data_IF_373429848807
#
_entry.id   IF_373429848807
#
_cell.length_a   1.000
_cell.length_b   1.000
_cell.length_c   1.000
_cell.angle_alpha   90.00
_cell.angle_beta   90.00
_cell.angle_gamma   90.00
#
_symmetry.space_group_name_H-M   'P 1'
#
loop_
_entity.id
_entity.type
_entity.pdbx_description
1 polymer ?
#
# COMPACT_ATOMS: atom_id res chain seq x y z
N UNK A 1 -10.30 -6.84 -21.04
CA UNK A 1 -9.81 -7.68 -19.35
C UNK A 1 -10.33 -6.92 -18.63
N UNK A 2 -10.97 -7.71 -17.30
CA UNK A 2 -12.32 -7.82 -16.32
C UNK A 2 -11.15 -7.50 -15.00
N UNK A 3 -11.04 -6.11 -14.71
CA UNK A 3 -10.71 -5.79 -13.52
C UNK A 3 -11.53 -5.17 -12.43
N UNK A 4 -11.33 -5.74 -11.06
CA UNK A 4 -12.28 -5.16 -10.28
C UNK A 4 -11.76 -5.72 -8.70
N UNK A 5 -11.92 -4.49 -8.02
CA UNK A 5 -11.86 -4.86 -6.43
C UNK A 5 -13.01 -5.39 -5.49
N UNK A 6 -12.38 -6.51 -4.78
CA UNK A 6 -13.47 -6.81 -3.75
C UNK A 6 -13.19 -7.14 -2.11
N UNK A 7 -13.64 -6.77 -1.26
CA UNK A 7 -13.75 -6.64 0.25
C UNK A 7 -13.26 -8.15 -0.09
N UNK A 8 -11.76 -8.30 0.90
CA UNK A 8 -11.76 -10.10 1.28
C UNK A 8 -12.17 -10.55 2.36
N UNK A 9 -12.44 -11.92 2.07
CA UNK A 9 -13.17 -12.71 2.92
C UNK A 9 -12.49 -12.96 4.19
N UNK A 10 -12.38 -13.61 5.24
CA UNK A 10 -11.58 -14.04 6.15
C UNK A 10 -10.72 -15.21 5.73
N UNK A 11 -11.41 -16.17 4.67
CA UNK A 11 -10.20 -16.91 4.04
C UNK A 11 -9.19 -16.73 3.14
N UNK A 12 -9.27 -15.16 2.86
CA UNK A 12 -8.53 -14.50 1.64
C UNK A 12 -7.11 -14.19 2.46
N UNK A 13 -7.28 -14.07 3.97
CA UNK A 13 -6.23 -13.33 4.84
C UNK A 13 -5.00 -14.41 4.78
N UNK A 14 -4.76 -15.05 4.82
CA UNK A 14 -3.51 -15.97 4.59
C UNK A 14 -2.75 -15.95 3.40
N UNK A 15 -3.51 -16.17 2.47
CA UNK A 15 -3.06 -15.80 1.41
C UNK A 15 -2.58 -14.37 0.97
N UNK A 16 -3.29 -13.66 1.42
CA UNK A 16 -3.15 -12.19 1.28
C UNK A 16 -1.61 -11.50 2.06
N UNK A 17 -1.36 -12.08 2.89
CA UNK A 17 -0.07 -11.95 4.26
C UNK A 17 0.74 -12.92 3.24
N UNK A 18 1.09 -13.67 2.59
CA UNK A 18 1.60 -14.42 2.01
C UNK A 18 2.40 -13.84 0.87
N UNK A 19 1.39 -13.31 -0.02
CA UNK A 19 1.50 -12.74 -1.21
C UNK A 19 2.20 -11.15 -1.38
N UNK A 20 1.80 -10.31 -0.10
CA UNK A 20 1.87 -8.81 0.02
C UNK A 20 3.64 -8.93 0.58
N UNK A 21 4.16 -10.38 1.64
CA UNK A 21 5.44 -9.93 1.89
C UNK A 21 6.33 -10.71 1.07
N UNK A 22 5.83 -11.35 -0.19
CA UNK A 22 6.78 -11.60 -1.07
C UNK A 22 6.80 -10.43 -2.31
N UNK A 23 6.13 -10.00 -2.30
CA UNK A 23 6.02 -8.73 -3.56
C UNK A 23 6.96 -7.91 -2.75
N UNK A 24 6.92 -7.06 -1.27
CA UNK A 24 7.52 -6.79 -0.82
C UNK A 24 9.36 -6.58 -0.50
N UNK A 25 8.58 -8.00 -0.21
CA UNK A 25 10.45 -8.64 0.16
C UNK A 25 11.25 -9.07 -1.46
N UNK A 26 11.01 -9.11 -2.57
CA UNK A 26 11.23 -9.48 -4.14
C UNK A 26 11.93 -7.67 -4.36
N UNK A 27 10.44 -6.42 -4.24
CA UNK A 27 11.19 -5.61 -4.47
C UNK A 27 11.97 -4.54 -3.97
N UNK A 28 12.36 -5.02 -2.87
CA UNK A 28 13.63 -4.55 -2.13
C UNK A 28 14.93 -5.28 -2.16
N UNK A 29 14.87 -6.83 -2.64
CA UNK A 29 16.10 -7.33 -2.91
C UNK A 29 15.98 -7.24 -4.44
N UNK A 30 15.07 -6.77 -5.39
CA UNK A 30 15.74 -6.52 -6.78
C UNK A 30 16.58 -5.10 -6.75
N UNK A 31 16.07 -4.32 -5.68
CA UNK A 31 16.86 -3.14 -5.68
C UNK A 31 18.70 -3.20 -5.06
N UNK A 32 18.58 -3.98 -4.09
CA UNK A 32 19.17 -3.95 -2.90
C UNK A 32 20.23 -5.08 -2.91
N UNK A 33 19.48 -6.01 -3.43
CA UNK A 33 20.25 -7.74 -3.52
C UNK A 33 19.41 -8.68 -1.91
N UNK A 34 19.61 -9.80 -2.05
CA UNK A 34 19.37 -10.40 -1.35
C UNK A 34 19.50 -10.11 0.30
N UNK A 35 18.51 -10.33 1.26
CA UNK A 35 18.42 -9.92 2.78
C UNK A 35 18.30 -10.56 3.48
N UNK A 36 18.83 -10.94 4.56
CA UNK A 36 17.38 -11.97 5.68
C UNK A 36 16.78 -11.34 6.37
N UNK A 37 16.97 -10.28 6.02
CA UNK A 37 15.77 -9.09 6.92
C UNK A 37 14.25 -9.35 6.33
N UNK A 38 13.36 -9.29 7.37
CA UNK A 38 12.34 -9.80 6.31
C UNK A 38 11.57 -8.14 6.59
N UNK A 39 11.38 -7.71 5.01
CA UNK A 39 11.20 -6.43 4.82
C UNK A 39 9.39 -5.86 5.55
N UNK A 40 8.56 -6.69 5.31
CA UNK A 40 7.38 -6.83 5.74
C UNK A 40 6.91 -7.66 6.90
N UNK A 41 7.25 -7.37 8.06
CA UNK A 41 6.52 -8.48 9.22
C UNK A 41 5.13 -8.62 8.97
N UNK A 42 4.76 -9.92 9.65
CA UNK A 42 3.40 -10.67 9.79
C UNK A 42 2.54 -9.61 11.02
N UNK A 43 3.67 -9.12 12.07
CA UNK A 43 3.06 -8.27 12.81
C UNK A 43 2.54 -7.03 11.80
N UNK A 44 3.17 -6.46 11.09
CA UNK A 44 2.71 -4.81 10.59
C UNK A 44 1.82 -5.01 9.81
N UNK A 45 1.43 -6.19 9.51
CA UNK A 45 0.63 -6.42 8.47
C UNK A 45 -0.66 -6.87 9.23
N UNK A 46 -0.90 -7.44 10.08
CA UNK A 46 -1.67 -7.85 11.13
C UNK A 46 -2.29 -6.35 11.77
N UNK A 47 -1.49 -5.60 12.31
CA UNK A 47 -1.38 -4.23 12.92
C UNK A 47 -2.59 -3.28 11.74
N UNK A 48 -2.36 -3.37 10.87
CA UNK A 48 -3.10 -2.67 9.49
C UNK A 48 -4.17 -3.18 9.34
N UNK A 49 -4.24 -4.46 9.03
CA UNK A 49 -5.78 -5.46 9.12
C UNK A 49 -6.88 -5.51 10.68
N UNK A 50 -5.97 -4.53 11.91
CA UNK A 50 -7.00 -4.77 13.38
C UNK A 50 -7.07 -3.21 13.28
N UNK A 51 -6.21 -2.44 12.43
CA UNK A 51 -6.80 -1.48 12.76
C UNK A 51 -8.36 -0.80 12.58
N UNK A 52 -8.57 0.35 13.56
CA UNK A 52 -10.15 0.68 13.87
C UNK A 52 -10.71 1.55 12.25
N UNK A 53 -11.93 0.99 11.52
CA UNK A 53 -11.70 1.51 10.22
C UNK A 53 -11.15 0.86 9.18
N UNK A 54 -10.00 -0.25 8.89
CA UNK A 54 -9.58 -0.96 8.07
C UNK A 54 -10.72 -2.00 7.13
N UNK A 55 -10.45 -2.04 5.77
CA UNK A 55 -11.04 -2.17 4.63
C UNK A 55 -9.86 -2.57 3.95
N UNK A 56 -9.90 -4.63 3.61
CA UNK A 56 -9.07 -5.12 3.23
C UNK A 56 -9.96 -5.38 1.61
N UNK A 57 -8.59 -5.07 0.89
CA UNK A 57 -9.71 -5.33 -0.65
C UNK A 57 -8.51 -6.18 -1.44
N UNK A 58 -9.15 -7.32 -2.42
CA UNK A 58 -8.52 -8.47 -3.22
C UNK A 58 -8.81 -7.75 -4.65
N UNK A 59 -7.77 -7.65 -5.69
CA UNK A 59 -7.30 -7.10 -6.82
C UNK A 59 -7.77 -8.48 -7.76
N UNK A 60 -8.61 -8.56 -8.57
CA UNK A 60 -9.14 -9.50 -9.41
C UNK A 60 -8.70 -8.73 -10.42
N UNK A 61 -7.91 -9.79 -11.29
CA UNK A 61 -8.23 -9.53 -13.11
C UNK A 61 -8.78 -10.93 -13.19
N UNK A 62 -9.71 -10.81 -14.33
CA UNK A 62 -9.93 -12.20 -15.21
C UNK A 62 -10.57 -13.42 -14.18
N UNK A 63 -11.17 -12.75 -13.02
CA UNK A 63 -11.54 -13.25 -11.69
C UNK A 63 -10.09 -14.17 -11.01
N UNK A 64 -9.01 -13.53 -11.29
CA UNK A 64 -7.57 -14.08 -10.25
C UNK A 64 -7.07 -13.13 -9.71
N UNK A 65 -6.62 -13.30 -8.44
CA UNK A 65 -6.01 -12.78 -7.79
C UNK A 65 -4.51 -12.23 -8.20
N UNK A 66 -4.43 -10.59 -8.93
CA UNK A 66 -3.38 -10.00 -8.91
C UNK A 66 -2.57 -8.97 -7.99
N UNK A 67 -3.03 -8.57 -7.15
CA UNK A 67 -2.73 -7.40 -6.01
C UNK A 67 -4.47 -7.56 -4.91
N UNK A 68 -3.54 -6.48 -3.91
CA UNK A 68 -4.72 -6.11 -3.49
C UNK A 68 -4.37 -4.80 -2.78
N UNK A 69 -4.60 -4.24 -1.40
CA UNK A 69 -4.45 -3.27 -0.48
C UNK A 69 -5.24 -3.16 0.85
N UNK A 70 -4.63 -2.25 1.71
CA UNK A 70 -5.84 -2.10 2.89
C UNK A 70 -5.30 -0.86 3.07
N UNK A 71 -6.58 0.30 3.05
CA UNK A 71 -7.36 1.51 3.93
C UNK A 71 -7.69 1.20 4.97
N UNK A 72 -7.60 2.70 5.61
CA UNK A 72 -8.59 3.08 6.61
C UNK A 72 -9.49 4.26 6.77
N UNK A 73 -10.23 4.14 6.90
CA UNK A 73 -11.58 4.90 6.60
C UNK A 73 -11.52 5.66 7.73
N UNK A 74 -11.91 6.89 7.68
CA UNK A 74 -12.26 7.37 9.01
C UNK A 74 -14.01 8.39 8.55
N UNK A 75 -14.64 7.86 8.86
CA UNK A 75 -15.93 8.48 8.75
C UNK A 75 -16.45 9.85 9.18
N UNK A 76 -15.40 10.40 10.07
CA UNK A 76 -16.02 11.45 10.89
C UNK A 76 -14.87 12.86 10.04
N UNK A 77 -13.72 12.35 9.65
CA UNK A 77 -13.10 13.60 9.47
C UNK A 77 -12.88 13.43 7.57
N UNK A 78 -13.11 12.07 6.73
CA UNK A 78 -13.01 11.82 5.59
C UNK A 78 -11.48 11.95 5.30
N UNK A 79 -10.38 12.01 6.71
CA UNK A 79 -9.28 11.76 6.10
C UNK A 79 -8.50 10.52 6.23
N UNK A 80 -8.18 10.00 5.27
CA UNK A 80 -8.07 8.29 5.28
C UNK A 80 -6.69 8.16 4.82
N UNK A 81 -6.57 6.89 5.26
CA UNK A 81 -4.82 6.45 4.93
C UNK A 81 -4.97 5.03 4.04
N UNK A 82 -3.93 4.97 3.22
CA UNK A 82 -3.68 4.41 2.43
C UNK A 82 -2.67 3.16 3.07
N UNK A 83 -2.42 2.25 3.63
CA UNK A 83 -1.80 1.63 4.87
C UNK A 83 -1.32 0.58 3.94
N UNK A 84 -1.57 0.00 3.18
CA UNK A 84 -0.95 -1.43 1.98
C UNK A 84 -1.54 -1.79 0.75
N UNK A 85 -0.53 -1.69 0.07
CA UNK A 85 -0.90 -1.52 -2.00
C UNK A 85 -0.05 -2.53 -1.87
N UNK A 86 -0.34 -3.50 -2.31
CA UNK A 86 0.87 -4.76 -3.63
C UNK A 86 -0.08 -5.16 -4.58
N UNK A 87 1.18 -5.10 -5.73
CA UNK A 87 1.24 -6.41 -7.14
C UNK A 87 1.41 -7.42 -7.17
N UNK A 88 0.94 -8.41 -7.61
CA UNK A 88 1.46 -9.36 -7.11
C UNK A 88 2.97 -9.83 -8.55
N UNK A 89 4.40 -10.48 -8.22
CA UNK A 89 5.29 -9.78 -9.01
C UNK A 89 5.29 -10.14 -10.42
N UNK A 90 4.68 -10.95 -10.91
CA UNK A 90 4.23 -11.47 -12.55
C UNK A 90 3.37 -10.39 -13.34
N UNK A 91 2.65 -9.46 -12.00
CA UNK A 91 1.86 -8.48 -12.80
C UNK A 91 2.13 -6.78 -12.87
N UNK A 92 3.30 -6.57 -11.84
CA UNK A 92 3.90 -5.45 -11.95
C UNK A 92 3.87 -4.60 -12.96
N UNK A 93 4.03 -5.09 -14.34
CA UNK A 93 4.46 -3.84 -15.45
C UNK A 93 2.99 -3.46 -16.05
N UNK A 94 2.16 -4.35 -15.40
CA UNK A 94 1.00 -4.12 -16.51
C UNK A 94 0.02 -2.97 -16.09
N UNK A 95 0.06 -1.85 -14.90
CA UNK A 95 -0.58 -0.95 -14.94
C UNK A 95 -1.42 -1.36 -13.65
N UNK A 96 -1.06 -2.38 -13.05
CA UNK A 96 -2.54 -2.88 -12.22
C UNK A 96 -2.78 -1.93 -10.83
N UNK A 97 -1.50 -1.37 -9.76
CA UNK A 97 -1.55 -0.76 -9.11
C UNK A 97 -1.70 0.59 -9.15
N UNK A 98 -1.98 1.14 -10.44
CA UNK A 98 -3.03 2.37 -10.89
C UNK A 98 -4.02 1.70 -10.74
N UNK A 99 -4.58 1.02 -11.69
CA UNK A 99 -6.43 0.44 -11.21
C UNK A 99 -6.62 0.56 -10.20
N UNK A 100 -5.58 -0.43 -8.99
CA UNK A 100 -6.34 -0.39 -7.59
C UNK A 100 -6.60 1.07 -7.24
N UNK A 101 -5.73 1.63 -7.08
CA UNK A 101 -5.65 2.98 -7.13
C UNK A 101 -6.82 3.69 -7.41
N UNK A 102 -7.39 3.63 -8.63
CA UNK A 102 -8.14 4.52 -9.12
C UNK A 102 -9.65 3.79 -8.96
N UNK A 103 -9.38 2.59 -8.48
CA UNK A 103 -10.62 2.12 -8.17
C UNK A 103 -11.16 2.48 -6.20
N UNK A 104 -9.85 2.41 -5.47
CA UNK A 104 -10.44 3.40 -4.44
C UNK A 104 -10.88 4.29 -4.17
N UNK A 105 -10.25 5.13 -4.99
CA UNK A 105 -10.76 6.70 -5.07
C UNK A 105 -12.13 6.72 -5.55
N UNK A 106 -12.75 5.91 -6.15
CA UNK A 106 -13.92 5.52 -7.07
C UNK A 106 -14.73 5.17 -5.59
N UNK A 107 -14.28 3.95 -4.86
CA UNK A 107 -15.35 3.11 -3.94
C UNK A 107 -15.32 4.32 -2.46
N UNK A 108 -14.32 5.14 -2.85
CA UNK A 108 -14.73 6.15 -1.16
C UNK A 108 -14.91 7.54 -1.99
N UNK A 109 -15.70 7.74 -2.47
CA UNK A 109 -16.01 9.19 -3.31
C UNK A 109 -15.93 10.49 -2.17
N UNK A 110 -16.23 10.08 -1.01
CA UNK A 110 -16.22 11.43 0.08
C UNK A 110 -14.95 11.43 1.02
N UNK A 111 -13.67 11.29 0.67
CA UNK A 111 -12.62 10.94 1.24
C UNK A 111 -11.89 13.00 0.78
N UNK A 112 -12.13 13.56 1.94
CA UNK A 112 -11.33 14.75 1.82
C UNK A 112 -9.83 14.58 1.50
N UNK A 113 -9.13 13.59 1.90
CA UNK A 113 -7.55 13.55 2.02
C UNK A 113 -6.87 12.29 2.41
N UNK A 114 -5.98 11.70 1.34
CA UNK A 114 -5.76 10.34 1.36
C UNK A 114 -4.38 10.80 1.65
N UNK A 115 -3.87 9.94 2.67
CA UNK A 115 -2.75 9.81 3.14
C UNK A 115 -1.76 8.66 2.89
N UNK A 116 -0.56 8.64 2.88
CA UNK A 116 0.48 7.02 2.98
C UNK A 116 1.79 7.72 3.40
N UNK A 117 2.35 6.45 3.69
CA UNK A 117 3.82 6.66 3.61
C UNK A 117 4.50 5.22 3.00
N UNK A 118 5.90 5.86 3.02
CA UNK A 118 7.12 5.01 2.36
C UNK A 118 8.39 4.89 2.80
N UNK A 119 9.26 4.07 3.01
CA UNK A 119 10.62 4.38 3.34
C UNK A 119 11.27 5.57 2.02
N UNK A 120 12.20 6.32 2.61
CA UNK A 120 13.23 7.29 1.21
C UNK A 120 13.53 6.41 0.22
N UNK A 121 13.93 5.25 0.79
CA UNK A 121 15.05 4.20 -0.03
C UNK A 121 13.95 4.06 -1.84
N UNK A 122 12.59 3.75 -0.70
CA UNK A 122 11.62 3.31 -2.37
C UNK A 122 11.27 4.02 -3.29
N UNK A 123 12.01 4.24 -4.23
CA UNK A 123 11.97 5.19 -5.41
C UNK A 123 11.12 4.55 -6.36
N UNK A 124 10.50 3.38 -6.82
CA UNK A 124 9.29 3.19 -7.49
C UNK A 124 8.54 2.91 -6.40
N UNK A 125 8.21 3.24 -5.11
CA UNK A 125 6.47 3.65 -4.29
C UNK A 125 6.60 5.01 -4.45
N UNK A 126 7.81 6.03 -4.66
CA UNK A 126 7.37 7.30 -4.48
C UNK A 126 7.35 7.60 -5.99
N UNK A 127 8.02 7.11 -6.85
CA UNK A 127 7.49 7.11 -8.37
C UNK A 127 5.98 6.93 -8.29
N UNK A 128 5.60 6.63 -7.85
CA UNK A 128 3.97 5.78 -8.07
C UNK A 128 3.39 6.61 -7.37
N UNK A 129 3.20 7.20 -6.07
CA UNK A 129 2.82 8.03 -5.30
C UNK A 129 2.30 8.87 -5.95
N UNK A 130 3.66 9.92 -6.39
CA UNK A 130 3.25 10.91 -6.57
C UNK A 130 3.24 11.09 -8.46
N UNK A 131 3.75 10.94 -9.26
CA UNK A 131 3.50 10.60 -10.43
C UNK A 131 2.26 9.82 -11.27
N UNK A 132 2.28 8.32 -10.22
CA UNK A 132 1.01 8.00 -11.07
C UNK A 132 -0.14 8.17 -10.04
N UNK A 133 0.01 8.31 -9.03
CA UNK A 133 -1.41 8.65 -8.37
C UNK A 133 -2.06 9.75 -7.71
N UNK A 134 -0.68 11.09 -7.58
CA UNK A 134 -0.53 12.25 -7.80
C UNK A 134 -0.98 12.86 -6.53
N UNK A 135 -0.16 11.69 -5.39
CA UNK A 135 0.06 12.74 -4.20
C UNK A 135 1.53 13.61 -4.37
N UNK A 136 1.49 14.18 -3.20
CA UNK A 136 2.13 15.22 -2.86
C UNK A 136 2.91 14.87 -1.63
N UNK A 137 4.31 14.86 -1.50
CA UNK A 137 5.36 14.69 -0.32
C UNK A 137 4.74 16.06 1.02
N UNK A 138 4.58 15.48 1.83
CA UNK A 138 4.26 16.60 2.75
C UNK A 138 4.86 16.47 4.16
N UNK A 139 5.68 15.77 4.07
CA UNK A 139 6.54 15.16 5.34
C UNK A 139 7.59 14.25 5.59
N UNK A 140 8.94 14.67 5.88
CA UNK A 140 9.67 13.76 6.63
C UNK A 140 10.31 13.32 7.45
N UNK A 141 9.59 11.98 8.05
CA UNK A 141 10.36 11.75 8.85
C UNK A 141 11.37 10.80 9.23
N UNK A 142 12.39 11.38 10.30
CA UNK A 142 13.45 11.00 10.57
C UNK A 142 13.42 9.46 11.24
N UNK A 143 14.01 8.35 10.96
CA UNK A 143 14.52 7.10 11.47
C UNK A 143 14.20 6.95 12.90
N UNK A 144 14.82 7.96 13.78
CA UNK A 144 14.38 7.46 15.44
C UNK A 144 13.01 8.44 15.50
N UNK A 145 12.17 8.99 14.84
CA UNK A 145 10.97 9.19 15.08
C UNK A 145 10.28 7.81 14.53
N UNK A 146 10.26 7.17 14.15
CA UNK A 146 9.27 6.00 14.11
C UNK A 146 9.78 4.56 14.54
N UNK A 147 8.46 4.37 15.43
CA UNK A 147 8.73 3.08 15.98
C UNK A 147 8.09 2.10 14.68
N UNK A 148 8.68 1.41 14.54
CA UNK A 148 7.87 -0.06 13.71
C UNK A 148 8.58 0.19 12.56
N UNK A 149 10.06 1.45 12.15
CA UNK A 149 10.59 1.64 10.94
C UNK A 149 10.92 0.39 10.11
N UNK A 150 10.09 -0.33 8.76
CA UNK A 150 10.33 -1.36 8.05
C UNK A 150 12.05 -1.50 7.28
N UNK A 151 13.00 -1.93 7.10
CA UNK A 151 13.60 -2.11 6.50
C UNK A 151 15.03 -1.14 6.92
N UNK A 152 16.40 -1.20 6.32
CA UNK A 152 17.49 -1.13 7.20
C UNK A 152 18.07 0.17 5.82
N UNK A 153 17.40 0.82 5.47
CA UNK A 153 17.51 1.86 4.46
C UNK A 153 18.00 3.36 5.29
N UNK A 154 17.83 2.92 6.62
CA UNK A 154 18.24 4.43 7.74
C UNK A 154 17.89 5.50 7.27
N UNK A 155 17.06 5.77 6.06
CA UNK A 155 17.19 7.27 5.48
C UNK A 155 15.76 8.21 6.38
N UNK A 156 14.86 7.31 7.03
CA UNK A 156 13.66 7.77 7.07
C UNK A 156 12.07 7.25 6.10
N UNK A 157 11.30 8.51 6.47
CA UNK A 157 10.00 7.37 5.95
C UNK A 157 9.74 9.29 5.38
N UNK A 158 8.69 9.48 3.94
CA UNK A 158 8.23 10.49 3.42
C UNK A 158 6.72 9.70 3.31
N UNK A 159 6.13 11.24 4.20
CA UNK A 159 4.56 11.18 4.25
C UNK A 159 4.16 11.94 3.19
N UNK A 160 2.98 11.60 1.82
CA UNK A 160 2.19 11.64 1.26
C UNK A 160 0.83 11.88 1.27
N UNK A 161 0.39 12.94 0.71
CA UNK A 161 -0.90 13.35 0.76
C UNK A 161 -1.86 13.44 -0.39
N UNK A 162 -2.84 13.32 -0.85
CA UNK A 162 -3.70 14.07 -1.86
C UNK A 162 -4.96 14.43 -1.30
N UNK A 163 -4.97 15.50 -1.72
CA UNK A 163 -5.92 16.37 -1.52
C UNK A 163 -7.12 16.23 -2.80
N UNK A 164 -8.87 15.66 -2.49
CA UNK A 164 -9.23 15.39 -3.24
C UNK A 164 -10.09 16.41 -3.23
N UNK A 165 -10.98 16.69 -4.56
CA UNK A 165 -11.71 18.17 -5.05
C UNK A 165 -13.10 17.40 -5.24
N UNK A 166 -13.78 18.48 -4.40
CA UNK A 166 -15.26 17.69 -4.20
C UNK A 166 -15.96 18.42 -5.72
#
# INVERSE_FOLDING_TARGET
>A
MDFKLAIMGIDDIPLFKKEIQEAFQKGFEEVYGPTESIILPEADIDQSLNTKGAIAYKALLDSKVVGGAVVVINEETQHNDLHLIYVKHDNQTKGIGKQIWDEIERLHPETKVWETCTPCFEKRNIHFYVNKCKFHIVEYLRKIEQEGFIGDGGDGMFVFQKVMNS
#
